data_IF_493720358633
#
_entry.id   IF_493720358633
#
_cell.length_a   1.000
_cell.length_b   1.000
_cell.length_c   1.000
_cell.angle_alpha   90.00
_cell.angle_beta   90.00
_cell.angle_gamma   90.00
#
_symmetry.space_group_name_H-M   'P 1'
#
loop_
_entity.id
_entity.type
_entity.pdbx_description
1 polymer ?
#
# COMPACT_ATOMS: atom_id res chain seq x y z
N UNK A 1 13.53 -8.87 -2.50
CA UNK A 1 13.31 -7.04 -2.81
C UNK A 1 11.68 -7.38 -3.33
N UNK A 2 10.72 -6.36 -2.39
CA UNK A 2 9.43 -6.78 -2.07
C UNK A 2 8.69 -6.60 -3.41
N UNK A 3 8.99 -5.43 -4.05
CA UNK A 3 8.26 -5.37 -5.38
C UNK A 3 8.09 -6.68 -6.17
N UNK A 4 9.45 -7.03 -6.48
CA UNK A 4 9.35 -8.22 -7.26
C UNK A 4 8.41 -9.56 -6.96
N UNK A 5 8.73 -9.26 -5.43
CA UNK A 5 8.31 -10.56 -4.76
C UNK A 5 6.81 -10.45 -5.12
N UNK A 6 5.90 -9.41 -4.78
CA UNK A 6 4.24 -9.21 -4.94
C UNK A 6 4.13 -9.41 -6.03
N UNK A 7 4.68 -8.39 -7.53
CA UNK A 7 4.63 -9.13 -9.24
C UNK A 7 4.29 -10.99 -9.16
N UNK A 8 5.42 -11.44 -8.95
CA UNK A 8 5.88 -12.71 -8.94
C UNK A 8 4.30 -13.88 -8.04
N UNK A 9 4.43 -13.10 -6.78
CA UNK A 9 3.19 -13.76 -5.99
C UNK A 9 1.76 -13.88 -6.95
N UNK A 10 1.66 -12.61 -7.88
CA UNK A 10 0.45 -12.32 -8.35
C UNK A 10 -0.27 -11.75 -7.13
N UNK A 11 -0.19 -10.91 -6.16
CA UNK A 11 -0.61 -10.22 -4.96
C UNK A 11 -1.03 -8.97 -5.75
N UNK A 12 -1.95 -8.37 -5.76
CA UNK A 12 -2.83 -6.98 -6.00
C UNK A 12 -2.28 -6.01 -4.92
N UNK A 13 -1.58 -5.32 -5.39
CA UNK A 13 -1.42 -4.05 -4.26
C UNK A 13 -0.71 -2.74 -5.16
N UNK A 14 -1.50 -1.51 -4.47
CA UNK A 14 -1.01 -0.32 -4.58
C UNK A 14 0.64 0.21 -3.96
N UNK A 15 0.85 1.27 -4.46
CA UNK A 15 2.06 1.94 -3.67
C UNK A 15 1.78 3.42 -3.18
N UNK A 16 1.80 4.20 -2.28
CA UNK A 16 1.24 5.06 -1.71
C UNK A 16 2.55 6.08 -1.89
N UNK A 17 2.43 6.98 -2.05
CA UNK A 17 3.42 8.22 -1.92
C UNK A 17 2.57 9.30 -0.98
N UNK A 18 2.76 9.40 0.31
CA UNK A 18 2.07 10.24 1.45
C UNK A 18 3.42 12.16 1.08
N UNK A 19 2.13 13.17 0.90
CA UNK A 19 3.19 14.29 1.22
C UNK A 19 2.53 15.20 2.34
N UNK A 20 1.73 14.77 3.45
CA UNK A 20 1.17 15.37 3.97
C UNK A 20 1.86 15.78 4.84
N UNK A 21 1.96 16.81 5.43
CA UNK A 21 2.86 17.81 6.59
C UNK A 21 3.79 17.46 7.57
N UNK A 22 4.32 16.20 8.22
CA UNK A 22 4.70 15.67 8.38
C UNK A 22 6.06 15.42 8.06
N UNK A 23 6.41 16.55 7.37
CA UNK A 23 7.63 16.43 6.41
C UNK A 23 8.88 16.45 6.74
N UNK A 24 9.50 16.48 7.81
CA UNK A 24 10.90 16.59 8.45
C UNK A 24 10.57 15.34 9.22
N UNK A 25 10.08 15.01 10.33
CA UNK A 25 10.04 13.85 10.58
C UNK A 25 10.38 12.41 9.94
N UNK A 26 9.19 12.40 9.12
CA UNK A 26 9.30 11.43 7.91
C UNK A 26 10.14 11.27 6.92
N UNK A 27 10.61 12.72 6.55
CA UNK A 27 11.62 12.29 6.03
C UNK A 27 13.14 11.68 6.48
N UNK A 28 13.52 12.68 7.61
CA UNK A 28 14.18 12.07 8.30
C UNK A 28 14.43 10.35 8.67
N UNK A 29 13.33 9.42 8.61
CA UNK A 29 12.66 8.42 9.19
C UNK A 29 12.61 7.69 7.44
N UNK A 30 12.34 8.18 6.62
CA UNK A 30 11.98 8.02 5.13
C UNK A 30 10.47 6.90 4.74
N UNK A 31 10.27 7.54 6.00
CA UNK A 31 8.49 7.18 6.03
C UNK A 31 7.55 7.01 4.85
N UNK A 32 7.77 7.48 3.65
CA UNK A 32 6.92 8.38 3.11
C UNK A 32 6.17 7.81 1.77
N UNK A 33 7.10 6.33 1.51
CA UNK A 33 6.60 5.16 0.09
C UNK A 33 5.71 4.37 1.89
N UNK A 34 4.26 3.60 1.17
CA UNK A 34 3.57 2.54 1.90
C UNK A 34 3.18 1.46 0.86
N UNK A 35 3.24 0.28 1.27
CA UNK A 35 2.87 -0.74 0.11
C UNK A 35 1.29 -1.24 1.08
N UNK A 36 -0.12 -0.90 0.18
CA UNK A 36 -1.24 -1.11 0.47
C UNK A 36 -1.31 -2.63 -0.33
N UNK A 37 -2.15 -3.54 0.20
CA UNK A 37 -2.71 -4.46 0.00
C UNK A 37 -4.15 -5.17 0.35
N UNK A 38 -4.85 -6.32 -0.02
CA UNK A 38 -5.91 -6.52 0.45
C UNK A 38 -5.73 -7.47 1.82
N UNK A 39 -6.53 -7.16 2.80
CA UNK A 39 -6.31 -8.39 3.74
C UNK A 39 -6.38 -9.84 3.94
N UNK A 40 -7.24 -9.91 2.61
CA UNK A 40 -6.92 -11.45 2.31
C UNK A 40 -5.97 -12.00 1.56
N UNK A 41 -4.97 -11.37 1.55
CA UNK A 41 -3.55 -12.30 1.32
C UNK A 41 -2.76 -11.97 2.54
N UNK A 42 -3.18 -11.35 3.73
CA UNK A 42 -2.20 -11.20 4.76
C UNK A 42 -1.28 -12.77 5.60
N UNK A 43 -2.24 -13.66 5.27
CA UNK A 43 -1.45 -14.77 5.76
C UNK A 43 0.12 -15.45 4.46
N UNK A 44 -0.03 -15.08 3.65
CA UNK A 44 0.94 -15.09 2.39
C UNK A 44 1.71 -13.69 2.58
N UNK A 45 1.61 -12.78 3.50
CA UNK A 45 2.57 -11.17 3.21
C UNK A 45 2.99 -11.39 5.08
N UNK A 46 2.62 -12.82 5.87
CA UNK A 46 2.94 -12.59 7.28
C UNK A 46 3.90 -12.41 7.48
N UNK A 47 4.88 -12.65 6.95
CA UNK A 47 6.76 -12.68 6.73
C UNK A 47 6.92 -11.40 6.12
N UNK A 48 6.24 -10.64 5.84
CA UNK A 48 6.51 -9.28 5.23
C UNK A 48 6.17 -7.87 5.91
N UNK A 49 6.36 -8.14 6.98
CA UNK A 49 5.57 -6.96 7.98
C UNK A 49 4.41 -6.05 7.70
N UNK A 50 3.51 -7.13 7.00
CA UNK A 50 2.30 -5.98 6.44
C UNK A 50 1.37 -6.14 7.78
N UNK A 51 0.94 -4.82 8.24
CA UNK A 51 -0.04 -4.86 9.22
C UNK A 51 -1.57 -4.18 8.80
N UNK A 52 -2.24 -4.69 9.92
CA UNK A 52 -3.25 -4.12 9.58
C UNK A 52 -3.43 -2.65 10.93
N UNK A 53 -3.56 -1.38 10.69
CA UNK A 53 -3.31 -0.43 11.06
C UNK A 53 -4.51 -0.34 12.35
N UNK A 54 -5.11 -1.14 12.18
CA UNK A 54 -6.66 -1.18 13.01
C UNK A 54 -5.76 -1.74 14.79
N UNK A 55 -4.97 -1.90 14.65
CA UNK A 55 -4.14 -2.86 16.17
C UNK A 55 -3.77 -1.38 17.46
N UNK A 56 -3.77 -0.05 16.65
CA UNK A 56 -2.70 0.81 17.78
C UNK A 56 -3.88 1.68 18.41
N UNK A 57 -4.31 1.09 19.09
CA UNK A 57 -4.87 1.85 20.21
C UNK A 57 -5.02 3.98 20.35
N UNK A 58 -3.69 3.85 19.82
CA UNK A 58 -2.76 5.25 19.90
C UNK A 58 -3.32 6.29 18.22
N UNK A 59 -3.65 5.45 17.25
CA UNK A 59 -3.81 5.62 16.46
C UNK A 59 -4.55 6.48 15.97
N UNK A 60 -4.45 7.61 15.68
CA UNK A 60 -5.29 8.51 15.02
C UNK A 60 -6.16 8.55 13.78
N UNK A 61 -7.56 8.12 14.24
CA UNK A 61 -8.41 7.40 13.54
C UNK A 61 -8.49 7.79 11.71
N UNK A 62 -7.57 9.19 11.33
CA UNK A 62 -7.69 9.54 10.35
C UNK A 62 -6.69 8.59 9.53
N UNK A 63 -5.41 7.72 10.39
CA UNK A 63 -4.33 7.00 9.89
C UNK A 63 -4.96 6.02 9.85
N UNK A 64 -5.98 5.01 10.51
CA UNK A 64 -6.47 4.15 9.88
C UNK A 64 -6.50 3.14 8.45
N UNK A 65 -5.53 2.04 8.84
CA UNK A 65 -6.51 1.48 7.29
C UNK A 65 -8.13 1.21 7.18
N UNK A 66 -8.51 1.82 6.23
CA UNK A 66 -9.77 0.83 5.46
C UNK A 66 -10.01 -0.19 5.44
N UNK A 67 -11.29 -0.99 6.54
CA UNK A 67 -11.04 -2.08 6.73
C UNK A 67 -10.89 -3.29 5.47
N UNK A 68 -10.16 -4.53 5.42
CA UNK A 68 -10.12 -5.06 4.29
C UNK A 68 -8.13 -4.87 3.55
N UNK A 69 -8.44 -3.44 4.20
CA UNK A 69 -6.60 -2.94 3.53
C UNK A 69 -5.62 -3.57 4.98
N UNK A 70 -4.67 -3.80 4.31
CA UNK A 70 -3.20 -4.22 5.32
C UNK A 70 -2.00 -3.00 4.37
N UNK A 71 -1.27 -2.66 4.96
CA UNK A 71 -0.05 -1.77 4.78
C UNK A 71 1.32 -1.66 5.02
N UNK A 72 2.17 -1.91 4.75
CA UNK A 72 3.66 -1.16 5.42
C UNK A 72 4.24 -0.06 4.57
N UNK A 73 5.35 0.34 5.40
CA UNK A 73 6.49 1.36 4.90
C UNK A 73 7.41 0.94 4.20
N UNK A 74 7.57 0.99 3.32
CA UNK A 74 8.69 1.01 2.44
C UNK A 74 10.33 1.48 2.67
N UNK A 75 11.56 0.66 2.92
CA UNK A 75 12.52 0.56 3.17
C UNK A 75 13.12 2.04 1.40
N UNK A 76 14.28 2.49 2.01
CA UNK A 76 15.18 3.05 1.07
C UNK A 76 15.32 1.81 -0.37
N UNK A 77 15.82 0.73 -0.08
CA UNK A 77 15.89 -0.18 -1.10
C UNK A 77 14.91 -0.63 -1.56
N UNK A 78 13.41 -0.68 -1.16
CA UNK A 78 12.53 -1.04 -1.86
C UNK A 78 11.73 -0.01 -2.82
N UNK A 79 12.31 1.50 -2.04
CA UNK A 79 11.74 2.99 -2.93
C UNK A 79 12.58 2.69 -3.89
N UNK A 80 14.09 2.23 -4.02
CA UNK A 80 14.81 2.72 -5.60
C UNK A 80 14.02 1.00 -6.42
N UNK A 81 13.83 0.35 -5.71
CA UNK A 81 13.56 -1.17 -6.36
C UNK A 81 11.83 -0.53 -7.28
N UNK A 82 11.26 0.35 -6.40
CA UNK A 82 10.09 0.57 -6.96
C UNK A 82 10.01 1.70 -7.88
N UNK A 83 10.88 2.40 -7.97
CA UNK A 83 11.30 3.12 -8.81
C UNK A 83 11.88 2.81 -10.34
N UNK A 84 12.44 1.51 -10.24
CA UNK A 84 13.26 1.31 -11.68
C UNK A 84 12.25 0.52 -11.98
N UNK A 85 11.33 0.06 -11.44
CA UNK A 85 9.93 -0.63 -11.93
C UNK A 85 8.85 -0.22 -12.65
N UNK A 86 8.79 1.37 -11.99
CA UNK A 86 7.48 1.91 -11.56
C UNK A 86 6.64 2.09 -13.17
N UNK A 87 7.70 2.44 -14.12
CA UNK A 87 6.84 3.03 -15.43
C UNK A 87 6.84 1.54 -16.59
N UNK A 88 7.51 0.60 -15.68
CA UNK A 88 7.09 -0.76 -16.45
C UNK A 88 5.43 -0.82 -15.87
N UNK A 89 5.82 -1.24 -15.00
CA UNK A 89 4.49 -1.72 -13.95
C UNK A 89 3.12 -1.02 -13.54
N UNK A 90 3.58 0.23 -13.48
CA UNK A 90 2.71 1.09 -12.71
C UNK A 90 1.97 2.00 -13.44
N UNK A 91 0.72 2.49 -13.19
CA UNK A 91 -0.09 3.84 -13.74
C UNK A 91 -0.41 3.94 -12.32
N UNK A 92 -0.20 6.16 -12.18
CA UNK A 92 -0.47 6.75 -11.69
C UNK A 92 -2.06 7.08 -11.64
N UNK A 93 -2.88 7.37 -10.47
CA UNK A 93 -4.46 6.34 -10.74
C UNK A 93 -4.77 7.98 -9.57
N UNK A 94 -4.24 8.11 -8.83
CA UNK A 94 -4.57 9.02 -8.03
C UNK A 94 -3.24 10.43 -8.25
N UNK A 95 -3.98 11.78 -7.83
CA UNK A 95 -2.64 12.56 -7.64
C UNK A 95 -3.10 13.75 -6.72
N UNK A 96 -2.92 13.99 -5.80
CA UNK A 96 -3.67 15.05 -4.76
C UNK A 96 -2.54 16.41 -3.96
N UNK A 97 -2.63 16.99 -3.41
CA UNK A 97 -1.43 18.21 -2.55
C UNK A 97 -1.35 16.93 -1.02
N UNK A 98 -2.44 15.43 -1.00
CA UNK A 98 -1.76 14.53 0.20
C UNK A 98 -0.85 13.60 -0.18
N UNK A 99 -1.06 13.05 -1.16
CA UNK A 99 -0.24 12.27 -1.86
C UNK A 99 -0.07 11.73 -3.04
N UNK A 100 0.74 10.90 -3.88
CA UNK A 100 0.31 10.16 -4.92
C UNK A 100 0.04 8.44 -5.15
N UNK A 101 -0.93 8.05 -5.58
CA UNK A 101 -1.13 6.04 -5.67
C UNK A 101 -1.00 5.46 -6.78
N UNK A 102 -0.16 4.91 -7.02
CA UNK A 102 0.59 4.14 -8.16
C UNK A 102 -0.42 2.48 -7.43
N UNK A 103 -0.65 2.20 -8.84
CA UNK A 103 -1.31 0.60 -8.95
C UNK A 103 -0.81 -0.11 -9.94
N UNK A 104 -0.81 -1.22 -9.90
CA UNK A 104 -0.13 -2.11 -11.12
C UNK A 104 -1.58 -1.59 -12.60
N UNK A 105 -0.70 -1.33 -13.62
CA UNK A 105 -1.28 -1.55 -15.02
C UNK A 105 -2.44 -2.76 -15.31
N UNK A 106 -1.84 -3.87 -15.10
CA UNK A 106 -3.06 -4.63 -15.06
C UNK A 106 -3.87 -5.39 -14.16
N UNK A 107 -3.75 -4.26 -12.86
CA UNK A 107 -4.87 -4.99 -11.69
C UNK A 107 -4.83 -3.65 -10.93
N UNK A 108 -6.14 -3.76 -10.46
CA UNK A 108 -6.11 -2.34 -9.62
C UNK A 108 -6.47 -2.59 -8.58
N UNK A 109 -6.21 -2.36 -7.33
CA UNK A 109 -6.77 -2.39 -6.11
C UNK A 109 -7.84 -2.22 -5.71
N UNK A 110 -7.97 -0.58 -5.55
CA UNK A 110 -9.17 0.04 -5.37
C UNK A 110 -10.49 -0.37 -6.15
N UNK A 111 -10.32 -1.61 -7.01
CA UNK A 111 -11.28 -1.92 -7.97
C UNK A 111 -11.48 -3.52 -7.10
N UNK A 112 -10.15 -4.38 -6.51
CA UNK A 112 -10.43 -5.39 -6.27
C UNK A 112 -11.06 -5.17 -4.52
N UNK A 113 -11.02 -4.11 -4.43
CA UNK A 113 -11.33 -3.75 -2.78
C UNK A 113 -12.57 -3.41 -2.76
N UNK A 114 -13.43 -2.96 -4.12
CA UNK A 114 -14.91 -2.82 -3.97
C UNK A 114 -15.53 -4.04 -3.87
N UNK A 115 -14.66 -4.94 -5.22
CA UNK A 115 -15.56 -6.73 -4.81
C UNK A 115 -15.11 -6.94 -3.76
N UNK A 116 -14.24 -6.81 -2.76
CA UNK A 116 -13.89 -7.88 -1.54
C UNK A 116 -15.19 -7.12 -0.83
N UNK A 117 -15.22 -5.82 -0.96
CA UNK A 117 -16.05 -5.31 0.33
C UNK A 117 -17.67 -5.81 0.20
N UNK A 118 -17.91 -5.75 -1.55
CA UNK A 118 -19.44 -6.30 -2.15
C UNK A 118 -19.52 -7.90 -1.33
N UNK A 119 -18.66 -8.54 -1.52
CA UNK A 119 -18.96 -9.96 -1.25
C UNK A 119 -18.92 -10.15 0.52
N UNK A 120 -18.15 -8.94 0.98
CA UNK A 120 -18.93 -8.84 2.61
C UNK A 120 -20.09 -9.03 3.36
N UNK A 121 -21.27 -8.06 2.39
CA UNK A 121 -22.37 -7.78 2.45
C UNK A 121 -23.62 -8.63 2.20
N UNK A 122 -22.99 -9.61 1.61
CA UNK A 122 -24.01 -10.79 0.55
C UNK A 122 -23.44 -12.25 1.59
N UNK A 123 -21.76 -12.39 2.24
CA UNK A 123 -22.62 -13.36 3.42
C UNK A 123 -22.10 -13.52 4.73
#
# INVERSE_FOLDING_TARGET
>A
MIIKKLIRTGICFSVMKSYSYLTKAKYYQNVEYEILALSEDFRTLQDDDFRLNSDEAETPKLWINPDGIISRTMTTKEIAEFRMMKDDYFTEVFNSVDGIVFELKNRSLKTLFKEFNKKKLTG
#
